data_IF_590697895825
#
_entry.id   IF_590697895825
#
_cell.length_a   1.000
_cell.length_b   1.000
_cell.length_c   1.000
_cell.angle_alpha   90.00
_cell.angle_beta   90.00
_cell.angle_gamma   90.00
#
_symmetry.space_group_name_H-M   'P 1'
#
loop_
_entity.id
_entity.type
_entity.pdbx_description
1 polymer ?
#
# COMPACT_ATOMS: atom_id res chain seq x y z
N UNK A 1 -3.79 4.99 -16.39
CA UNK A 1 -2.58 5.62 -16.66
C UNK A 1 -2.27 6.88 -15.73
N UNK A 2 -3.53 7.70 -15.64
CA UNK A 2 -2.52 8.80 -14.68
C UNK A 2 -2.32 8.26 -13.11
N UNK A 3 -3.00 7.38 -12.54
CA UNK A 3 -2.83 6.96 -10.71
C UNK A 3 -1.63 6.08 -11.23
N UNK A 4 -1.26 5.57 -11.77
CA UNK A 4 0.32 4.69 -11.87
C UNK A 4 1.69 6.50 -12.16
N UNK A 5 1.49 7.55 -12.50
CA UNK A 5 2.38 8.46 -12.69
C UNK A 5 2.49 8.87 -11.53
N UNK A 6 1.24 8.92 -10.50
CA UNK A 6 1.13 9.43 -9.35
C UNK A 6 2.25 8.60 -8.44
N UNK A 7 2.40 7.46 -8.52
CA UNK A 7 3.05 6.59 -8.22
C UNK A 7 4.13 6.11 -7.67
N UNK A 8 4.74 6.86 -9.55
CA UNK A 8 6.03 6.87 -9.81
C UNK A 8 6.25 8.11 -9.52
N UNK A 9 5.57 9.07 -8.59
CA UNK A 9 6.56 10.58 -8.48
C UNK A 9 7.49 10.20 -7.83
N UNK A 10 8.78 11.19 -7.25
CA UNK A 10 9.72 11.10 -6.60
C UNK A 10 9.20 11.12 -5.09
N UNK A 11 8.72 12.13 -4.45
CA UNK A 11 7.96 12.21 -3.46
C UNK A 11 6.96 11.63 -3.05
N UNK A 12 6.09 10.96 -3.64
CA UNK A 12 5.37 9.68 -3.44
C UNK A 12 5.73 8.70 -3.10
N UNK A 13 7.16 7.68 -3.80
CA UNK A 13 7.58 6.90 -3.79
C UNK A 13 8.33 6.78 -2.39
N UNK A 14 9.49 8.17 -2.46
CA UNK A 14 10.11 8.13 -0.51
C UNK A 14 8.86 8.02 0.21
N UNK A 15 8.01 7.50 -0.39
CA UNK A 15 6.58 8.30 0.96
C UNK A 15 6.13 6.41 0.94
N UNK A 16 5.91 5.44 0.27
CA UNK A 16 5.84 4.38 0.29
C UNK A 16 7.34 3.78 0.48
N UNK A 17 8.51 4.02 0.76
CA UNK A 17 9.51 3.39 0.69
C UNK A 17 9.84 3.60 2.13
N UNK A 18 9.38 4.72 2.96
CA UNK A 18 9.14 4.68 4.49
C UNK A 18 8.60 3.66 5.06
N UNK A 19 7.93 2.96 4.70
CA UNK A 19 7.47 1.55 5.13
C UNK A 19 8.51 0.34 5.21
N UNK A 20 9.46 -0.10 6.25
CA UNK A 20 10.54 -0.84 7.09
C UNK A 20 9.82 -2.53 6.93
N UNK A 21 8.41 -2.68 7.05
CA UNK A 21 7.82 -3.61 6.85
C UNK A 21 7.99 -4.30 8.90
N UNK A 22 8.03 -3.14 9.72
CA UNK A 22 8.17 -4.02 11.05
C UNK A 22 7.19 -4.27 11.81
N UNK A 23 5.99 -4.05 10.75
CA UNK A 23 4.24 -4.06 12.29
C UNK A 23 4.07 -3.36 12.76
N UNK A 24 4.39 -1.95 13.55
CA UNK A 24 4.51 -1.32 14.41
C UNK A 24 2.66 -0.69 14.02
N UNK A 25 1.80 -0.50 12.64
CA UNK A 25 0.23 -0.38 12.27
C UNK A 25 -0.35 -1.10 13.07
N UNK A 26 -0.11 -2.49 12.93
CA UNK A 26 -1.08 -3.36 12.93
C UNK A 26 -1.77 -3.31 13.50
N UNK A 27 -1.20 -2.73 15.04
CA UNK A 27 -2.29 -2.80 16.56
C UNK A 27 -3.18 -1.87 16.49
N UNK A 28 -2.60 -0.86 15.92
CA UNK A 28 -3.19 0.51 15.64
C UNK A 28 -4.34 0.33 14.48
N UNK A 29 -4.33 -0.59 13.56
CA UNK A 29 -5.34 -0.85 12.47
C UNK A 29 -6.91 -1.13 12.94
N UNK A 30 -7.69 -0.75 13.09
CA UNK A 30 -9.11 -0.77 13.78
C UNK A 30 -9.41 -2.20 12.59
N UNK A 31 -9.56 -2.04 11.10
CA UNK A 31 -9.77 -3.24 10.42
C UNK A 31 -9.03 -4.33 10.18
N UNK A 32 -7.92 -4.23 10.42
CA UNK A 32 -6.84 -5.17 10.80
C UNK A 32 -7.68 -6.24 12.22
N UNK A 33 -7.74 -5.53 13.28
CA UNK A 33 -8.12 -5.84 14.67
C UNK A 33 -9.37 -6.58 13.79
N UNK A 34 -10.09 -6.28 13.36
CA UNK A 34 -11.47 -7.33 12.89
C UNK A 34 -11.04 -8.37 12.04
N UNK A 35 -10.58 -8.14 10.66
CA UNK A 35 -10.38 -8.74 9.95
C UNK A 35 -9.56 -9.56 9.60
N UNK A 36 -8.44 -9.72 10.06
CA UNK A 36 -6.78 -10.07 10.26
C UNK A 36 -6.46 -10.09 8.90
N UNK A 37 -6.23 -9.04 8.37
CA UNK A 37 -6.08 -9.41 6.81
C UNK A 37 -4.97 -8.23 6.21
N UNK A 38 -3.70 -8.71 6.42
CA UNK A 38 -2.74 -7.76 6.86
C UNK A 38 -2.75 -6.24 5.67
N UNK A 39 -3.21 -6.96 4.41
CA UNK A 39 -3.91 -6.38 3.17
C UNK A 39 -4.46 -5.35 3.80
N UNK A 40 -5.62 -5.04 4.42
CA UNK A 40 -6.17 -4.25 5.05
C UNK A 40 -5.66 -3.11 5.57
N UNK A 41 -4.57 -3.32 6.23
CA UNK A 41 -3.58 -2.74 7.08
C UNK A 41 -2.94 -1.14 6.21
N UNK A 42 -2.59 -0.08 7.14
CA UNK A 42 -1.54 1.07 6.60
C UNK A 42 -0.21 0.59 5.88
N UNK A 43 0.07 -0.93 6.32
CA UNK A 43 1.52 -1.75 5.73
C UNK A 43 1.05 -2.65 4.76
N UNK A 44 0.14 -3.02 4.12
CA UNK A 44 -0.40 -3.93 3.11
C UNK A 44 -0.76 -2.87 2.25
N UNK A 45 -1.61 -1.93 2.18
CA UNK A 45 -1.99 -0.67 1.84
C UNK A 45 -0.66 -0.26 0.82
N UNK A 46 0.25 0.03 1.60
CA UNK A 46 1.72 0.72 1.17
C UNK A 46 2.32 -0.46 0.15
N UNK A 47 2.28 -2.06 0.89
CA UNK A 47 3.25 -2.84 0.25
C UNK A 47 2.06 -3.37 -1.10
N UNK A 48 1.17 -3.30 -1.54
CA UNK A 48 0.13 -2.95 -2.56
C UNK A 48 0.56 -1.97 -3.33
N UNK A 49 0.59 -0.58 -3.06
CA UNK A 49 0.73 0.58 -3.85
C UNK A 49 2.34 0.59 -4.31
N UNK A 50 3.75 -0.17 -3.46
CA UNK A 50 4.11 -0.08 -4.10
C UNK A 50 4.69 -1.41 -5.23
N UNK A 51 4.09 -2.06 -4.83
CA UNK A 51 3.76 -3.58 -6.27
C UNK A 51 3.11 -2.87 -7.11
N UNK A 52 2.53 -1.97 -7.03
CA UNK A 52 1.89 -1.29 -8.38
C UNK A 52 2.45 -0.63 -9.11
N UNK A 53 3.51 0.21 -8.48
CA UNK A 53 4.32 1.17 -9.18
C UNK A 53 5.19 0.54 -9.37
N UNK A 54 6.05 -0.80 -9.05
CA UNK A 54 7.18 -2.05 -9.53
C UNK A 54 6.28 -2.67 -10.66
N UNK A 55 5.20 -2.37 -10.90
CA UNK A 55 4.65 -3.33 -12.29
C UNK A 55 4.30 -4.63 -12.06
N UNK A 56 4.80 -4.67 -10.89
CA UNK A 56 4.83 -6.53 -10.45
C UNK A 56 3.07 -6.76 -9.94
N UNK A 57 2.24 -6.11 -10.13
CA UNK A 57 0.70 -6.22 -9.90
C UNK A 57 -0.02 -5.19 -10.71
N UNK A 58 -1.45 -5.27 -11.43
CA UNK A 58 -1.91 -4.65 -12.13
C UNK A 58 -2.81 -3.22 -11.41
N UNK A 59 -2.37 -2.59 -11.69
CA UNK A 59 -3.14 -1.28 -10.79
C UNK A 59 -4.68 -1.29 -10.47
N UNK A 60 -5.57 -1.98 -10.99
CA UNK A 60 -6.79 -1.95 -11.20
C UNK A 60 -7.25 -3.21 -10.62
N UNK A 61 -6.09 -4.22 -10.22
CA UNK A 61 -6.34 -5.20 -9.15
C UNK A 61 -5.76 -4.53 -7.65
N UNK A 62 -4.85 -3.52 -7.23
CA UNK A 62 -4.60 -2.76 -6.48
C UNK A 62 -5.70 -1.61 -6.07
N UNK A 63 -6.32 -0.80 -6.70
CA UNK A 63 -7.36 -0.32 -6.52
C UNK A 63 -8.39 -0.36 -5.38
N UNK A 64 -8.80 -1.61 -5.56
CA UNK A 64 -9.79 -2.12 -4.66
C UNK A 64 -9.39 -2.24 -3.59
N UNK A 65 -8.16 -2.12 -2.82
CA UNK A 65 -7.38 -2.48 -1.76
C UNK A 65 -6.85 -0.94 -1.06
N UNK A 66 -7.15 0.15 -1.80
CA UNK A 66 -6.53 1.34 -1.85
C UNK A 66 -7.53 2.22 -1.88
N UNK A 67 -8.62 2.46 -0.53
CA UNK A 67 -9.23 3.97 -1.25
C UNK A 67 -8.34 5.09 -1.41
#
# INVERSE_FOLDING_TARGET
MAAIELLNQPDFRRRLDQCIHCGLCLPACPTYAVNQLETDSPRGRIALMRAAAEGRIELERVMHFVP
#
